data_IF_467917695097
#
_entry.id   IF_467917695097
#
_cell.length_a   1.000
_cell.length_b   1.000
_cell.length_c   1.000
_cell.angle_alpha   90.00
_cell.angle_beta   90.00
_cell.angle_gamma   90.00
#
_symmetry.space_group_name_H-M   'P 1'
#
loop_
_entity.id
_entity.type
_entity.pdbx_description
1 polymer ?
#
# COMPACT_ATOMS: atom_id res chain seq x y z
N UNK A 1 -4.57 11.10 18.88
CA UNK A 1 -4.84 10.62 17.76
C UNK A 1 -3.57 10.51 17.34
N UNK A 2 -2.49 9.72 17.42
CA UNK A 2 -1.21 9.41 16.85
C UNK A 2 -1.11 10.17 15.18
N UNK A 3 0.21 11.11 15.06
CA UNK A 3 0.78 11.33 13.62
C UNK A 3 0.47 10.56 12.46
N UNK A 4 0.98 9.54 12.87
CA UNK A 4 0.58 8.25 11.89
C UNK A 4 -0.77 7.90 11.33
N UNK A 5 -1.51 8.29 12.61
CA UNK A 5 -3.18 7.64 12.37
C UNK A 5 -3.85 8.37 11.92
N UNK A 6 -3.89 9.68 11.71
CA UNK A 6 -3.92 10.96 11.35
C UNK A 6 -3.93 10.65 9.53
N UNK A 7 -2.36 10.74 9.25
CA UNK A 7 -1.90 10.15 7.78
C UNK A 7 -2.59 9.50 7.26
N UNK A 8 -2.58 8.37 7.81
CA UNK A 8 -3.10 6.79 7.20
C UNK A 8 -4.72 7.64 7.32
N UNK A 9 -5.59 7.65 8.21
CA UNK A 9 -6.92 8.22 7.86
C UNK A 9 -7.20 8.92 6.73
N UNK A 10 -6.26 10.75 6.50
CA UNK A 10 -6.37 11.26 5.66
C UNK A 10 -6.35 10.98 4.20
N UNK A 11 -5.04 9.81 3.84
CA UNK A 11 -4.74 9.07 2.44
C UNK A 11 -5.78 8.26 1.81
N UNK A 12 -6.42 7.81 3.08
CA UNK A 12 -7.64 6.46 2.09
C UNK A 12 -9.02 7.34 2.76
N UNK A 13 -9.03 8.26 2.84
CA UNK A 13 -10.53 8.89 3.36
C UNK A 13 -10.44 9.75 2.27
N UNK A 14 -11.88 10.21 1.21
CA UNK A 14 -11.92 10.63 0.37
C UNK A 14 -12.62 12.14 1.07
N UNK A 15 -11.44 12.79 0.21
CA UNK A 15 -11.52 14.74 1.07
C UNK A 15 -11.88 15.79 -0.60
N UNK A 16 -12.50 16.89 0.30
CA UNK A 16 -12.80 17.97 -1.02
C UNK A 16 -11.64 18.79 -1.39
N UNK A 17 -10.46 18.81 -0.23
CA UNK A 17 -9.14 19.13 -0.73
C UNK A 17 -8.28 18.60 -2.22
N UNK A 18 -9.14 17.57 -2.47
CA UNK A 18 -8.31 16.90 -3.32
C UNK A 18 -9.21 17.50 -4.25
N UNK A 19 -7.83 17.91 -5.41
CA UNK A 19 -8.63 18.70 -6.75
C UNK A 19 -9.28 17.57 -7.79
N UNK A 20 -10.57 18.28 -8.36
CA UNK A 20 -11.41 17.24 -9.19
C UNK A 20 -10.05 16.88 -10.37
N UNK A 21 -10.21 15.58 -10.58
CA UNK A 21 -9.59 15.09 -11.89
C UNK A 21 -10.18 14.80 -12.83
N UNK A 22 -10.01 13.72 -13.99
CA UNK A 22 -10.96 13.91 -14.97
C UNK A 22 -11.90 12.58 -14.67
N UNK A 23 -13.47 12.27 -14.97
CA UNK A 23 -13.86 11.08 -14.13
C UNK A 23 -14.02 10.26 -15.55
N UNK A 24 -13.32 8.93 -15.18
CA UNK A 24 -14.05 8.01 -16.32
C UNK A 24 -14.65 6.62 -15.58
N UNK A 25 -14.89 5.75 -16.56
CA UNK A 25 -15.10 4.65 -16.07
C UNK A 25 -14.56 3.47 -15.51
N UNK A 26 -14.29 2.83 -14.88
CA UNK A 26 -13.52 1.55 -14.51
C UNK A 26 -13.14 0.76 -15.75
N UNK A 27 -11.94 -0.25 -16.21
CA UNK A 27 -11.64 -0.91 -16.67
C UNK A 27 -12.25 -2.13 -15.73
N UNK A 28 -12.36 -3.46 -15.94
CA UNK A 28 -12.63 -4.45 -15.24
C UNK A 28 -11.29 -4.81 -14.31
N UNK A 29 -9.95 -4.90 -14.83
CA UNK A 29 -8.98 -4.75 -14.25
C UNK A 29 -8.91 -3.82 -12.63
N UNK A 30 -9.46 -2.66 -12.68
CA UNK A 30 -9.63 -1.56 -12.06
C UNK A 30 -10.75 -1.77 -11.27
N UNK A 31 -11.92 -2.56 -11.60
CA UNK A 31 -12.52 -3.24 -10.89
C UNK A 31 -12.28 -3.45 -9.95
N UNK A 32 -11.60 -5.43 -10.36
CA UNK A 32 -11.04 -5.74 -9.39
C UNK A 32 -10.27 -5.13 -8.04
N UNK A 33 -9.16 -4.46 -8.64
CA UNK A 33 -8.80 -3.93 -8.02
C UNK A 33 -9.44 -3.00 -6.57
N UNK A 34 -10.42 -2.37 -7.25
CA UNK A 34 -11.10 -1.54 -6.27
C UNK A 34 -11.87 -3.11 -5.17
N UNK A 35 -12.20 -3.99 -5.74
CA UNK A 35 -12.58 -4.96 -4.71
C UNK A 35 -11.59 -5.65 -3.91
N UNK A 36 -10.65 -5.38 -4.29
CA UNK A 36 -9.02 -6.03 -3.38
C UNK A 36 -8.66 -4.63 -2.22
N UNK A 37 -8.82 -3.83 -3.03
CA UNK A 37 -8.75 -2.47 -1.90
C UNK A 37 -9.91 -1.99 -0.72
N UNK A 38 -10.83 -2.46 -1.48
CA UNK A 38 -12.37 -2.98 -0.51
C UNK A 38 -11.95 -3.52 0.70
N UNK A 39 -11.61 -4.96 -0.04
CA UNK A 39 -10.77 -5.91 1.23
C UNK A 39 -10.11 -5.54 2.33
N UNK A 40 -9.28 -5.28 2.19
CA UNK A 40 -8.65 -4.21 2.95
C UNK A 40 -8.78 -3.52 3.89
N UNK A 41 -9.63 -2.28 3.33
CA UNK A 41 -10.21 -1.22 3.97
C UNK A 41 -11.74 -1.44 4.79
N UNK A 42 -12.26 -2.21 4.56
CA UNK A 42 -13.40 -3.19 5.23
C UNK A 42 -13.20 -3.76 6.23
N UNK A 43 -13.39 -3.67 7.28
CA UNK A 43 -13.66 -4.51 8.17
C UNK A 43 -14.44 -5.89 8.02
N UNK A 44 -13.38 -6.97 7.57
CA UNK A 44 -14.26 -8.26 7.93
C UNK A 44 -14.90 -8.39 9.40
N UNK A 45 -16.17 -9.10 9.17
CA UNK A 45 -17.41 -9.74 10.54
C UNK A 45 -16.02 -10.56 11.55
N UNK A 46 -15.46 -11.09 10.58
CA UNK A 46 -14.49 -12.19 11.37
C UNK A 46 -13.58 -11.43 12.42
N UNK A 47 -12.44 -10.12 11.59
CA UNK A 47 -11.78 -9.29 12.47
C UNK A 47 -12.53 -8.71 13.55
N UNK A 48 -13.63 -8.20 13.35
CA UNK A 48 -14.41 -7.40 14.16
C UNK A 48 -15.07 -8.38 15.64
N UNK A 49 -14.84 -9.92 15.42
CA UNK A 49 -15.14 -10.82 16.38
C UNK A 49 -14.07 -11.46 17.17
N UNK A 50 -13.03 -11.82 15.97
CA UNK A 50 -11.85 -12.80 16.54
C UNK A 50 -11.03 -11.53 17.95
N UNK A 51 -10.38 -10.79 17.77
CA UNK A 51 -9.56 -9.74 18.05
C UNK A 51 -10.40 -9.74 19.92
N UNK A 52 -11.18 -9.01 19.98
CA UNK A 52 -12.09 -9.11 21.54
C UNK A 52 -12.41 -10.59 21.95
N UNK A 53 -12.85 -11.35 21.39
CA UNK A 53 -12.51 -13.19 21.73
C UNK A 53 -11.39 -13.41 21.93
N UNK A 54 -10.40 -13.26 20.92
CA UNK A 54 -8.89 -13.49 21.21
C UNK A 54 -8.04 -13.15 22.36
N UNK A 55 -8.57 -11.78 22.75
CA UNK A 55 -7.51 -10.25 23.47
C UNK A 55 -8.24 -9.75 24.45
N UNK A 56 -9.86 -10.23 24.37
CA UNK A 56 -10.69 -9.11 25.30
C UNK A 56 -10.55 -10.13 26.85
N UNK A 57 -10.35 -10.89 26.84
CA UNK A 57 -10.57 -11.62 28.31
C UNK A 57 -9.34 -11.43 28.96
N UNK A 58 -8.12 -11.05 28.22
CA UNK A 58 -7.10 -10.37 28.86
C UNK A 58 -6.80 -9.12 29.09
N UNK A 59 -7.43 -8.06 28.89
CA UNK A 59 -7.64 -6.86 28.80
C UNK A 59 -8.00 -6.68 30.52
N UNK A 60 -9.08 -7.16 30.90
CA UNK A 60 -10.12 -6.60 32.36
C UNK A 60 -9.00 -7.38 33.06
N UNK A 61 -9.07 -8.61 32.41
CA UNK A 61 -8.08 -9.42 33.68
C UNK A 61 -6.76 -8.47 34.18
N UNK A 62 -5.70 -8.63 33.13
CA UNK A 62 -4.48 -7.91 33.92
C UNK A 62 -4.55 -6.55 33.94
N UNK A 63 -5.93 -5.48 33.55
CA UNK A 63 -5.95 -4.28 34.68
C UNK A 63 -6.50 -4.64 35.84
N UNK A 64 -7.28 -5.39 35.91
CA UNK A 64 -7.59 -5.93 37.77
C UNK A 64 -6.74 -5.99 38.10
N UNK A 65 -5.95 -7.48 37.96
CA UNK A 65 -4.55 -7.87 38.91
C UNK A 65 -3.51 -6.47 38.60
N UNK A 66 -2.82 -5.59 38.11
CA UNK A 66 -2.55 -4.67 38.45
C UNK A 66 -3.21 -3.29 39.02
N UNK A 67 -4.67 -3.28 39.58
CA UNK A 67 -5.01 -2.52 40.10
C UNK A 67 -4.91 -3.21 41.63
N UNK A 68 -5.07 -4.64 41.57
CA UNK A 68 -5.23 -5.17 43.08
C UNK A 68 -3.48 -4.74 43.51
N UNK A 69 -2.55 -5.10 42.50
CA UNK A 69 -1.28 -4.84 42.65
C UNK A 69 -0.50 -3.38 43.06
N UNK A 70 -1.48 -2.72 42.05
CA UNK A 70 -1.07 -1.12 42.94
C UNK A 70 -1.67 -0.78 44.25
N UNK A 71 -3.10 -1.20 44.36
CA UNK A 71 -4.06 -1.13 45.84
C UNK A 71 -2.90 -1.24 46.70
N UNK A 72 -2.61 -2.97 46.76
CA UNK A 72 -1.62 -3.47 47.70
C UNK A 72 -0.20 -2.54 48.35
N UNK A 73 -0.04 -2.26 47.08
CA UNK A 73 1.35 -1.46 47.54
C UNK A 73 1.33 -0.32 48.40
N UNK A 74 0.30 0.49 47.76
CA UNK A 74 -0.01 1.83 47.87
C UNK A 74 -0.89 2.23 49.14
N UNK A 75 -1.76 1.48 49.08
CA UNK A 75 -2.81 1.77 50.07
C UNK A 75 -2.47 0.45 51.28
N UNK A 76 -3.12 -0.55 50.78
CA UNK A 76 -2.78 -1.71 52.31
C UNK A 76 -2.05 -3.03 51.72
N UNK A 77 -0.93 -3.04 52.45
CA UNK A 77 0.21 -3.83 52.44
C UNK A 77 0.02 -5.40 52.84
N UNK A 78 -0.94 -5.99 53.59
CA UNK A 78 -1.40 -6.94 54.43
C UNK A 78 -2.96 -7.23 53.38
N UNK A 79 -3.64 -6.68 52.39
CA UNK A 79 -4.14 -7.20 51.64
C UNK A 79 -4.17 -8.39 51.03
N UNK A 80 -4.95 -9.41 51.52
CA UNK A 80 -5.07 -10.71 50.96
C UNK A 80 -5.83 -10.75 49.33
N UNK A 81 -5.15 -10.12 48.13
CA UNK A 81 -5.13 -10.43 47.19
C UNK A 81 -5.86 -12.12 46.37
N UNK A 82 -5.15 -13.57 47.34
CA UNK A 82 -6.29 -14.53 47.20
C UNK A 82 -7.87 -15.00 47.38
N UNK A 83 -8.05 -14.14 48.66
CA UNK A 83 -9.16 -13.63 49.02
C UNK A 83 -10.34 -13.08 48.04
N UNK A 84 -9.36 -11.58 47.62
CA UNK A 84 -10.47 -10.74 46.90
C UNK A 84 -10.68 -11.20 44.88
N UNK A 85 -9.66 -12.51 44.53
CA UNK A 85 -9.70 -12.53 43.50
C UNK A 85 -11.17 -13.81 43.86
N UNK A 86 -10.76 -14.58 44.67
CA UNK A 86 -12.00 -15.78 44.92
C UNK A 86 -13.58 -14.96 44.86
N UNK A 87 -13.82 -13.58 45.79
CA UNK A 87 -15.06 -13.21 45.97
C UNK A 87 -15.26 -12.47 44.79
N UNK A 88 -14.48 -12.10 43.83
CA UNK A 88 -15.25 -11.57 43.08
C UNK A 88 -14.73 -12.04 41.25
N UNK A 89 -14.74 -12.93 41.61
CA UNK A 89 -14.34 -13.80 40.02
C UNK A 89 -15.61 -13.56 39.13
N UNK A 90 -16.66 -13.39 39.83
CA UNK A 90 -18.15 -13.60 39.05
C UNK A 90 -18.37 -12.14 38.07
N UNK A 91 -18.18 -11.28 39.07
CA UNK A 91 -17.72 -9.61 38.54
C UNK A 91 -16.66 -9.31 37.76
N UNK A 92 -15.53 -10.27 37.16
CA UNK A 92 -14.58 -10.27 36.31
C UNK A 92 -14.80 -10.74 34.99
N UNK A 93 -15.61 -11.96 35.39
CA UNK A 93 -16.34 -12.38 34.40
C UNK A 93 -17.51 -11.55 33.80
N UNK A 94 -18.60 -10.77 34.27
CA UNK A 94 -19.27 -9.91 33.43
C UNK A 94 -19.10 -8.62 33.40
N UNK A 95 -17.96 -8.15 33.98
CA UNK A 95 -17.38 -7.19 33.23
C UNK A 95 -16.27 -7.51 32.34
N UNK A 96 -15.98 -8.48 31.38
CA UNK A 96 -15.27 -8.95 30.28
C UNK A 96 -16.01 -9.34 29.32
N UNK A 97 -17.66 -9.69 29.79
CA UNK A 97 -18.17 -9.57 29.01
C UNK A 97 -18.94 -8.61 28.45
N UNK A 98 -18.88 -7.75 29.15
CA UNK A 98 -19.45 -6.15 28.91
C UNK A 98 -18.49 -5.62 27.68
N UNK A 99 -17.36 -5.84 28.45
CA UNK A 99 -15.90 -5.22 27.52
C UNK A 99 -15.89 -5.85 26.04
N UNK A 100 -16.09 -6.96 25.92
CA UNK A 100 -16.95 -8.03 24.16
C UNK A 100 -17.72 -6.91 23.95
N UNK A 101 -19.20 -6.74 24.80
CA UNK A 101 -19.95 -6.46 23.57
C UNK A 101 -19.91 -4.88 23.77
N UNK A 102 -19.36 -4.50 23.90
CA UNK A 102 -18.71 -2.75 24.11
C UNK A 102 -17.87 -2.71 23.04
N UNK A 103 -17.01 -3.71 23.12
CA UNK A 103 -15.52 -3.88 21.57
C UNK A 103 -16.26 -3.87 20.22
N UNK A 104 -17.29 -5.01 20.29
CA UNK A 104 -17.87 -5.57 19.12
C UNK A 104 -18.89 -4.29 18.37
N UNK A 105 -19.59 -3.48 19.30
CA UNK A 105 -20.50 -2.20 19.19
C UNK A 105 -19.80 -1.27 18.49
N UNK A 106 -18.67 -0.91 19.14
CA UNK A 106 -17.80 -0.06 18.70
C UNK A 106 -17.19 -0.15 17.24
N UNK A 107 -16.79 -1.40 17.41
CA UNK A 107 -16.10 -2.01 16.04
C UNK A 107 -17.33 -2.38 14.75
N UNK A 108 -18.36 -2.50 15.39
CA UNK A 108 -19.35 -2.89 14.27
C UNK A 108 -20.11 -1.19 13.96
N UNK A 109 -20.49 -0.39 14.74
CA UNK A 109 -20.37 1.43 14.53
C UNK A 109 -19.22 2.14 13.37
N UNK A 110 -18.52 1.74 13.76
CA UNK A 110 -16.77 2.10 13.13
C UNK A 110 -17.09 1.10 11.39
N UNK A 111 -17.91 -0.11 11.39
CA UNK A 111 -17.82 -0.77 10.11
C UNK A 111 -18.58 -0.38 9.31
N UNK A 112 -19.95 0.79 10.10
CA UNK A 112 -21.08 1.13 9.37
C UNK A 112 -21.20 2.25 8.92
N UNK A 113 -21.13 3.22 9.86
CA UNK A 113 -20.82 4.42 9.87
C UNK A 113 -19.44 5.17 9.50
N UNK A 114 -18.64 4.69 9.66
CA UNK A 114 -17.03 5.34 9.73
C UNK A 114 -16.96 5.96 7.69
N UNK A 115 -16.57 7.14 7.29
CA UNK A 115 -16.61 7.41 6.24
C UNK A 115 -15.79 6.93 5.57
N UNK A 116 -14.73 6.52 5.75
CA UNK A 116 -13.53 5.42 4.99
C UNK A 116 -14.12 4.04 4.73
N UNK A 117 -14.88 3.17 5.53
CA UNK A 117 -15.34 1.67 5.37
C UNK A 117 -16.55 2.16 4.27
N UNK A 118 -17.57 2.93 4.45
CA UNK A 118 -18.39 3.24 3.36
C UNK A 118 -18.17 3.94 2.41
N UNK A 119 -17.18 4.28 2.02
CA UNK A 119 -16.58 5.13 0.70
C UNK A 119 -15.80 3.42 -0.08
N UNK A 120 -15.50 2.87 0.92
CA UNK A 120 -14.14 1.34 0.01
C UNK A 120 -15.37 0.28 -0.28
N UNK A 121 -16.57 0.42 0.65
CA UNK A 121 -17.46 -0.45 0.36
C UNK A 121 -18.54 -0.15 -0.97
N UNK A 122 -18.46 1.13 -1.27
CA UNK A 122 -19.53 1.90 -2.58
C UNK A 122 -18.69 1.74 -3.83
N UNK A 123 -17.79 2.36 -3.55
CA UNK A 123 -16.29 2.54 -4.55
C UNK A 123 -16.45 1.73 -5.55
N UNK A 124 -16.44 -0.05 -5.13
CA UNK A 124 -16.50 -0.93 -6.79
C UNK A 124 -17.76 -0.74 -7.43
N UNK A 125 -18.66 -0.34 -6.60
CA UNK A 125 -20.07 -0.38 -7.13
C UNK A 125 -20.14 0.61 -8.22
N UNK A 126 -19.48 2.04 -7.56
CA UNK A 126 -19.65 3.48 -8.46
C UNK A 126 -18.93 3.10 -9.47
N UNK A 127 -18.35 2.00 -9.50
CA UNK A 127 -17.58 2.30 -10.98
C UNK A 127 -17.06 3.12 -12.02
N UNK A 128 -16.33 3.94 -10.99
CA UNK A 128 -15.86 5.30 -11.46
C UNK A 128 -14.34 5.26 -11.19
N UNK A 129 -13.21 6.31 -11.80
CA UNK A 129 -11.79 6.54 -11.65
C UNK A 129 -12.08 7.97 -11.83
N UNK A 130 -10.64 8.42 -10.84
CA UNK A 130 -10.34 9.62 -11.18
C UNK A 130 -8.88 9.86 -11.91
N UNK A 131 -8.83 10.19 -13.37
CA UNK A 131 -7.83 10.15 -14.45
C UNK A 131 -6.64 11.45 -14.09
N UNK A 132 -5.42 10.93 -13.46
CA UNK A 132 -4.28 11.83 -14.16
C UNK A 132 -3.61 11.80 -15.19
N UNK A 133 -3.95 12.61 -16.58
CA UNK A 133 -2.91 12.15 -17.67
C UNK A 133 -1.80 12.77 -18.13
N UNK A 134 -0.52 12.07 -18.20
CA UNK A 134 0.77 12.52 -18.56
C UNK A 134 0.61 12.14 -20.36
N UNK A 135 1.88 13.05 -20.63
CA UNK A 135 2.84 12.56 -22.27
C UNK A 135 3.86 11.97 -22.11
N UNK A 136 4.55 10.85 -21.99
CA UNK A 136 5.71 10.63 -21.67
C UNK A 136 6.76 10.82 -23.35
N UNK A 137 7.78 11.43 -23.26
CA UNK A 137 8.88 11.86 -24.06
C UNK A 137 9.60 10.56 -24.30
N UNK A 138 10.17 9.94 -23.53
CA UNK A 138 11.22 9.16 -23.32
C UNK A 138 11.05 8.21 -21.81
N UNK A 139 11.61 7.18 -21.80
CA UNK A 139 11.47 6.29 -20.57
C UNK A 139 12.76 5.63 -20.11
N UNK A 140 13.61 5.15 -19.04
CA UNK A 140 14.87 4.59 -18.81
C UNK A 140 13.99 3.30 -17.49
N UNK A 141 13.95 2.04 -17.87
CA UNK A 141 13.84 1.04 -16.71
C UNK A 141 15.15 0.96 -15.99
N UNK A 142 14.98 0.95 -14.58
CA UNK A 142 15.90 0.56 -13.80
C UNK A 142 14.94 -0.63 -12.51
N UNK A 143 15.91 -1.08 -12.53
CA UNK A 143 15.48 -3.00 -11.23
C UNK A 143 15.75 -2.32 -9.74
N UNK A 144 15.01 -3.04 -8.75
CA UNK A 144 15.21 -3.29 -7.85
C UNK A 144 14.95 -4.63 -6.96
N UNK A 145 15.99 -5.31 -6.17
CA UNK A 145 15.40 -6.22 -5.49
C UNK A 145 14.07 -5.92 -4.65
N UNK A 146 13.20 -6.94 -4.64
CA UNK A 146 11.93 -6.83 -3.90
C UNK A 146 11.33 -7.97 -2.39
N UNK A 147 13.15 -8.32 -2.67
CA UNK A 147 12.63 -9.31 -1.25
C UNK A 147 12.75 -8.62 -0.06
N UNK A 148 11.21 -8.45 0.02
CA UNK A 148 10.73 -8.28 1.63
C UNK A 148 11.07 -9.84 2.91
N UNK A 149 11.56 -9.16 3.32
CA UNK A 149 11.36 -11.14 4.30
C UNK A 149 9.80 -11.05 4.78
N UNK A 150 9.30 -10.70 4.74
CA UNK A 150 7.71 -10.18 5.02
C UNK A 150 7.25 -10.74 3.32
N UNK A 151 6.47 -11.53 3.15
CA UNK A 151 5.75 -11.68 2.08
C UNK A 151 5.05 -11.33 1.33
N UNK A 152 5.41 -9.82 0.57
CA UNK A 152 5.13 -9.11 -0.09
C UNK A 152 4.14 -9.87 -1.10
N UNK A 153 3.09 -10.33 -1.11
CA UNK A 153 2.37 -10.56 -2.35
C UNK A 153 1.86 -9.40 -3.22
N UNK A 154 2.18 -9.87 -4.44
CA UNK A 154 1.86 -8.68 -6.19
C UNK A 154 0.31 -9.39 -6.34
N UNK A 155 -0.51 -8.53 -6.47
CA UNK A 155 -1.58 -8.51 -7.38
C UNK A 155 -1.63 -8.64 -9.17
N UNK A 156 -1.48 -9.68 -9.60
CA UNK A 156 -1.10 -9.40 -11.02
C UNK A 156 -2.52 -9.76 -11.99
N UNK A 157 -2.69 -9.38 -12.79
CA UNK A 157 -3.54 -9.15 -13.38
C UNK A 157 -4.06 -10.44 -15.01
N UNK A 158 -4.23 -11.05 -14.53
CA UNK A 158 -4.18 -12.46 -15.09
C UNK A 158 -5.40 -13.28 -15.63
N UNK A 159 -5.68 -13.67 -16.68
CA UNK A 159 -7.30 -13.79 -17.68
C UNK A 159 -7.74 -13.48 -17.05
N UNK A 160 -7.99 -12.31 -16.93
CA UNK A 160 -9.49 -11.50 -16.39
C UNK A 160 -9.65 -11.71 -14.80
N UNK A 161 -8.20 -12.16 -14.33
CA UNK A 161 -8.76 -12.14 -13.03
C UNK A 161 -7.24 -11.55 -12.27
N UNK A 162 -7.97 -11.07 -10.84
CA UNK A 162 -6.57 -10.87 -9.62
C UNK A 162 -6.05 -12.04 -9.33
N UNK A 163 -5.02 -11.91 -9.14
CA UNK A 163 -4.42 -13.33 -8.65
C UNK A 163 -2.80 -12.74 -7.82
N UNK A 164 -2.90 -13.23 -6.87
CA UNK A 164 -1.33 -12.74 -6.04
C UNK A 164 -0.64 -13.61 -5.81
N UNK A 165 0.64 -13.20 -6.62
CA UNK A 165 1.90 -13.82 -6.45
C UNK A 165 2.93 -13.30 -5.52
N UNK A 166 3.83 -14.27 -4.90
CA UNK A 166 4.87 -13.90 -4.82
C UNK A 166 5.24 -12.52 -5.10
N UNK A 167 6.18 -11.65 -4.78
CA UNK A 167 6.55 -10.46 -5.46
C UNK A 167 8.00 -10.80 -5.33
N UNK A 168 8.56 -10.60 -6.89
CA UNK A 168 10.06 -11.16 -7.01
C UNK A 168 10.91 -9.71 -7.42
N UNK A 169 10.51 -8.99 -8.51
CA UNK A 169 11.58 -8.29 -8.78
C UNK A 169 10.36 -6.47 -8.53
N UNK A 170 10.73 -5.71 -8.65
CA UNK A 170 10.38 -4.59 -8.75
C UNK A 170 11.10 -3.77 -10.10
N UNK A 171 10.20 -3.05 -11.19
CA UNK A 171 10.57 -2.15 -12.44
C UNK A 171 10.03 -0.56 -12.05
N UNK A 172 11.26 0.12 -12.30
CA UNK A 172 10.72 0.94 -12.10
C UNK A 172 11.37 2.17 -13.09
N UNK A 173 10.43 2.83 -13.81
CA UNK A 173 10.61 3.31 -15.18
C UNK A 173 10.61 4.92 -14.87
N UNK A 174 12.09 5.57 -15.11
CA UNK A 174 12.06 6.49 -15.15
C UNK A 174 11.71 7.68 -16.60
N UNK A 175 10.42 8.01 -16.32
CA UNK A 175 9.89 8.96 -17.73
C UNK A 175 10.27 10.24 -17.60
N UNK A 176 10.62 11.07 -19.20
CA UNK A 176 10.80 12.22 -19.07
C UNK A 176 9.07 13.13 -19.56
N UNK A 177 8.47 13.56 -18.67
CA UNK A 177 7.20 13.86 -19.58
C UNK A 177 7.44 15.54 -20.78
N UNK A 178 6.39 15.45 -21.53
CA UNK A 178 6.45 16.13 -22.39
C UNK A 178 6.70 17.74 -21.91
N UNK A 179 6.34 17.56 -20.49
CA UNK A 179 5.76 19.36 -19.72
C UNK A 179 7.95 19.67 -18.85
N UNK A 180 7.96 18.30 -19.35
CA UNK A 180 9.88 18.33 -18.75
C UNK A 180 10.21 17.91 -17.18
N UNK A 181 8.86 17.22 -16.72
CA UNK A 181 8.92 16.30 -15.25
C UNK A 181 9.48 15.41 -15.53
N UNK A 182 10.14 14.85 -14.90
CA UNK A 182 10.85 13.53 -13.95
C UNK A 182 9.49 13.09 -13.75
N UNK A 183 8.96 11.71 -14.28
CA UNK A 183 7.69 10.89 -13.70
C UNK A 183 7.99 9.65 -13.21
N UNK A 184 8.39 9.00 -12.24
CA UNK A 184 8.61 7.79 -11.54
C UNK A 184 7.27 6.65 -11.54
N UNK A 185 7.19 5.68 -12.70
CA UNK A 185 6.45 4.61 -11.94
C UNK A 185 6.94 3.37 -11.57
N UNK A 186 6.30 2.81 -10.41
CA UNK A 186 6.34 1.94 -9.75
C UNK A 186 5.88 0.30 -10.23
N UNK A 187 6.48 -0.86 -11.18
CA UNK A 187 5.71 -2.28 -11.11
C UNK A 187 6.31 -2.87 -10.37
N UNK A 188 5.56 -3.69 -9.43
CA UNK A 188 5.81 -5.12 -8.97
C UNK A 188 5.97 -6.31 -9.92
N UNK A 189 6.36 -7.02 -10.01
CA UNK A 189 6.40 -8.51 -11.32
C UNK A 189 6.53 -9.36 -9.75
N UNK A 190 5.87 -10.22 -10.62
CA UNK A 190 5.90 -11.35 -9.40
C UNK A 190 7.09 -12.53 -9.55
N UNK A 191 7.46 -13.10 -8.66
CA UNK A 191 8.81 -14.23 -8.52
C UNK A 191 8.45 -15.21 -10.03
N UNK A 192 9.57 -15.69 -10.69
CA UNK A 192 9.63 -16.81 -11.40
C UNK A 192 9.95 -17.98 -10.73
N UNK A 193 10.74 -18.04 -9.19
CA UNK A 193 11.51 -18.79 -8.81
C UNK A 193 11.68 -18.82 -7.22
N UNK A 194 11.34 -19.50 -6.33
CA UNK A 194 11.30 -19.53 -4.64
C UNK A 194 12.80 -19.27 -4.47
N UNK A 195 13.29 -19.69 -4.92
CA UNK A 195 15.10 -19.22 -4.50
C UNK A 195 15.85 -19.10 -5.84
N UNK A 196 16.59 -17.85 -5.15
CA UNK A 196 17.45 -17.55 -5.87
C UNK A 196 18.06 -15.76 -5.62
N UNK A 197 19.06 -15.32 -6.73
CA UNK A 197 19.36 -14.08 -7.06
C UNK A 197 18.41 -13.30 -7.87
N UNK A 198 18.08 -11.88 -7.94
CA UNK A 198 16.73 -11.72 -8.69
C UNK A 198 17.37 -11.96 -10.29
N UNK A 199 16.41 -12.26 -10.96
CA UNK A 199 16.30 -12.78 -12.51
C UNK A 199 15.74 -11.54 -12.83
N UNK A 200 16.02 -10.99 -14.63
CA UNK A 200 15.65 -10.39 -15.66
C UNK A 200 13.91 -11.38 -15.93
N UNK A 201 12.77 -10.58 -15.37
CA UNK A 201 11.17 -11.08 -15.78
C UNK A 201 11.72 -11.27 -17.04
N UNK A 202 10.29 -12.29 -17.52
CA UNK A 202 9.97 -12.40 -19.04
C UNK A 202 10.03 -11.18 -19.77
N UNK A 203 9.98 -10.97 -20.72
CA UNK A 203 9.40 -9.45 -21.43
C UNK A 203 8.26 -9.17 -21.30
N UNK A 204 7.00 -10.19 -21.38
CA UNK A 204 5.45 -10.30 -21.49
C UNK A 204 4.98 -9.89 -19.86
N UNK A 205 6.01 -9.70 -18.96
CA UNK A 205 6.13 -9.56 -18.00
C UNK A 205 6.06 -8.10 -17.35
N UNK A 206 7.09 -7.46 -18.55
CA UNK A 206 7.69 -5.79 -18.07
C UNK A 206 6.48 -4.90 -18.46
N UNK A 207 6.71 -4.39 -17.67
CA UNK A 207 5.84 -2.87 -18.07
C UNK A 207 6.38 -2.15 -19.34
N UNK A 208 5.42 -2.13 -20.62
CA UNK A 208 6.02 -1.55 -21.53
C UNK A 208 5.26 0.21 -21.88
N UNK A 209 5.86 1.46 -20.96
CA UNK A 209 4.28 2.39 -21.32
C UNK A 209 4.28 3.00 -22.48
N UNK A 210 2.99 3.05 -23.14
CA UNK A 210 2.40 3.71 -24.30
C UNK A 210 2.89 5.28 -23.87
N UNK A 211 2.81 6.11 -24.83
CA UNK A 211 3.36 7.76 -24.78
C UNK A 211 2.21 8.16 -24.35
N UNK A 212 1.06 7.83 -24.18
CA UNK A 212 0.33 8.52 -23.58
C UNK A 212 -0.70 7.57 -22.37
N UNK A 213 -0.01 8.14 -21.41
CA UNK A 213 -0.36 7.41 -19.88
C UNK A 213 -1.72 8.22 -18.90
N UNK A 214 -1.93 7.64 -18.01
CA UNK A 214 -3.24 8.23 -17.31
C UNK A 214 -3.23 7.45 -16.22
N UNK A 215 -2.57 7.65 -14.96
CA UNK A 215 -2.81 7.00 -13.70
C UNK A 215 -4.35 7.32 -12.99
N UNK A 216 -5.03 6.30 -12.89
CA UNK A 216 -6.13 6.21 -12.40
C UNK A 216 -6.12 6.21 -11.14
N UNK A 217 -7.29 7.14 -10.18
CA UNK A 217 -7.63 7.08 -9.11
C UNK A 217 -8.41 6.55 -8.18
N UNK A 218 -8.70 6.33 -7.21
CA UNK A 218 -10.09 5.94 -6.90
C UNK A 218 -10.28 7.59 -6.56
N UNK A 219 -12.15 7.80 -6.54
CA UNK A 219 -12.33 8.96 -6.45
C UNK A 219 -11.73 10.12 -5.54
N UNK A 220 -11.76 10.99 -5.41
CA UNK A 220 -11.22 12.45 -4.41
C UNK A 220 -10.24 11.76 -3.56
N UNK A 221 -9.66 10.69 -3.49
CA UNK A 221 -8.27 10.00 -2.91
C UNK A 221 -7.21 10.11 -3.44
N UNK A 222 -5.97 9.80 -3.03
CA UNK A 222 -4.79 9.57 -3.45
C UNK A 222 -4.47 8.69 -3.93
N UNK A 223 -5.07 7.34 -3.53
CA UNK A 223 -5.38 5.95 -4.03
C UNK A 223 -5.10 5.66 -5.16
N UNK A 224 -3.82 5.20 -6.18
CA UNK A 224 -4.07 4.60 -7.34
C UNK A 224 -4.98 3.23 -7.44
N UNK A 225 -5.53 3.04 -8.63
CA UNK A 225 -5.90 1.97 -8.97
C UNK A 225 -5.24 1.26 -10.34
N UNK A 226 -4.98 1.92 -11.16
CA UNK A 226 -4.52 1.56 -11.86
C UNK A 226 -3.78 2.41 -12.90
N UNK A 227 -3.16 1.85 -14.00
CA UNK A 227 -2.42 2.57 -15.01
C UNK A 227 -3.06 2.48 -16.50
N UNK A 228 -3.24 3.33 -17.08
CA UNK A 228 -3.90 3.45 -18.87
C UNK A 228 -3.04 3.87 -19.82
N UNK A 229 -2.48 2.95 -20.31
CA UNK A 229 -1.33 3.34 -21.75
C UNK A 229 -2.01 3.37 -22.77
N UNK A 230 -2.07 4.53 -23.54
CA UNK A 230 -2.72 4.50 -25.31
C UNK A 230 -1.58 5.39 -25.95
N UNK A 231 -1.81 5.10 -26.99
CA UNK A 231 -1.17 5.83 -28.29
C UNK A 231 0.32 4.76 -28.89
N UNK A 232 1.23 5.24 -29.52
CA UNK A 232 2.51 4.38 -29.71
C UNK A 232 3.22 4.11 -28.78
N UNK A 233 3.94 3.08 -28.28
CA UNK A 233 4.90 2.92 -27.78
C UNK A 233 5.79 3.87 -27.34
N UNK A 234 6.04 4.70 -25.95
CA UNK A 234 7.16 5.44 -25.55
C UNK A 234 8.72 4.68 -25.94
N UNK A 235 9.21 5.62 -26.15
CA UNK A 235 10.82 4.96 -26.49
C UNK A 235 11.40 4.80 -25.01
N UNK A 236 11.56 3.47 -24.85
CA UNK A 236 11.98 3.48 -23.98
C UNK A 236 13.35 2.56 -24.09
N UNK A 237 14.21 2.61 -22.83
CA UNK A 237 15.51 1.93 -22.49
C UNK A 237 15.80 1.00 -21.57
N UNK A 238 15.66 -0.17 -21.85
CA UNK A 238 15.79 -1.60 -20.48
C UNK A 238 17.09 -1.48 -20.19
N UNK A 239 17.55 -1.32 -19.11
CA UNK A 239 19.08 -1.26 -18.56
C UNK A 239 19.12 -2.33 -17.73
N UNK A 240 20.39 -2.79 -17.05
CA UNK A 240 20.82 -3.64 -16.35
C UNK A 240 20.85 -3.16 -14.86
N UNK A 241 20.62 -1.79 -14.48
CA UNK A 241 20.90 -1.08 -13.63
C UNK A 241 19.83 -2.17 -12.65
N UNK A 242 20.77 -2.18 -11.41
CA UNK A 242 20.09 -2.62 -9.83
C UNK A 242 20.31 -1.61 -8.98
N UNK A 243 19.35 -1.09 -8.47
CA UNK A 243 18.99 -0.27 -7.38
C UNK A 243 19.50 -0.69 -6.30
N UNK A 244 20.11 -0.14 -5.67
CA UNK A 244 20.45 -0.01 -3.34
C UNK A 244 19.31 0.07 -3.15
N UNK A 245 19.16 -0.18 -1.66
CA UNK A 245 17.98 -0.31 -0.91
C UNK A 245 18.10 1.27 -1.18
N UNK A 246 19.32 1.90 -0.34
CA UNK A 246 18.78 3.48 -0.31
C UNK A 246 18.43 4.34 -1.48
N UNK A 247 18.89 3.90 -2.65
CA UNK A 247 18.28 4.54 -4.15
C UNK A 247 16.99 4.52 -4.53
N UNK A 248 16.31 3.03 -3.98
CA UNK A 248 14.95 3.15 -3.67
C UNK A 248 14.40 3.61 -3.14
N UNK A 249 14.17 3.74 -1.58
CA UNK A 249 14.05 4.91 -0.90
C UNK A 249 13.92 6.16 -0.87
N UNK A 250 15.20 6.06 -1.31
CA UNK A 250 15.07 7.80 -2.40
C UNK A 250 14.03 8.35 -3.27
N UNK A 251 14.03 7.53 -4.38
CA UNK A 251 13.01 7.22 -5.57
C UNK A 251 12.37 7.30 -5.21
N UNK A 252 11.53 6.11 -4.52
CA UNK A 252 9.51 6.37 -3.87
C UNK A 252 9.81 7.80 -3.03
N UNK A 253 10.51 7.95 -2.13
CA UNK A 253 10.42 9.16 -1.57
C UNK A 253 10.04 10.61 -2.48
N UNK A 254 11.35 10.76 -3.51
CA UNK A 254 11.38 12.05 -4.20
C UNK A 254 9.99 11.74 -5.32
N UNK A 255 9.22 10.44 -5.86
CA UNK A 255 8.52 10.52 -6.34
C UNK A 255 6.79 10.38 -6.17
N UNK A 256 6.92 10.70 -4.68
CA UNK A 256 6.06 10.84 -3.60
C UNK A 256 5.17 9.25 -3.55
N UNK A 257 6.01 7.83 -4.14
CA UNK A 257 4.97 6.92 -3.84
C UNK A 257 3.43 6.50 -2.59
N UNK A 258 4.31 6.42 -1.81
CA UNK A 258 3.84 6.02 -0.51
C UNK A 258 2.85 7.15 0.20
N UNK A 259 3.21 8.55 0.32
CA UNK A 259 2.29 9.48 0.92
C UNK A 259 2.76 10.93 0.01
N UNK A 260 1.43 11.21 -0.39
CA UNK A 260 1.70 12.56 -0.96
C UNK A 260 -0.06 13.44 -0.49
N UNK A 261 0.57 14.94 -0.87
CA UNK A 261 -0.75 15.25 -0.34
C UNK A 261 -0.47 16.85 -1.24
N UNK A 262 -1.61 17.25 -1.95
CA UNK A 262 -1.58 18.37 -2.54
C UNK A 262 -0.61 19.85 -2.07
N UNK A 263 0.41 20.25 -2.74
CA UNK A 263 0.46 20.09 -4.20
C UNK A 263 1.39 18.62 -4.83
N UNK A 264 1.89 18.28 -4.15
CA UNK A 264 2.25 16.71 -4.40
C UNK A 264 1.81 16.30 -5.36
N UNK A 265 2.04 15.47 -6.37
CA UNK A 265 2.20 14.98 -7.18
C UNK A 265 2.43 13.13 -7.06
N UNK A 266 1.50 12.08 -7.51
CA UNK A 266 2.30 10.55 -7.56
C UNK A 266 3.08 10.33 -8.55
N UNK A 267 4.23 9.97 -7.94
CA UNK A 267 5.02 9.98 -9.60
C UNK A 267 6.18 11.11 -9.93
N UNK A 268 5.33 12.05 -10.18
CA UNK A 268 6.09 13.24 -10.31
C UNK A 268 7.22 13.56 -9.32
N UNK A 269 8.58 13.89 -9.84
CA UNK A 269 9.64 13.58 -9.25
C UNK A 269 9.73 15.48 -8.64
N UNK A 270 9.83 15.65 -7.02
CA UNK A 270 9.61 17.13 -6.55
C UNK A 270 11.21 17.81 -7.22
N UNK A 271 11.30 18.69 -7.83
CA UNK A 271 12.23 19.82 -8.15
C UNK A 271 13.21 19.69 -7.64
N UNK A 272 13.51 19.79 -6.51
CA UNK A 272 14.67 19.55 -5.46
C UNK A 272 15.41 17.77 -5.93
N UNK A 273 14.55 17.07 -6.00
CA UNK A 273 15.52 16.00 -6.19
C UNK A 273 15.89 15.42 -7.77
N UNK A 274 14.86 16.32 -8.80
CA UNK A 274 14.82 16.35 -10.37
C UNK A 274 16.23 16.05 -10.79
N UNK A 275 17.46 16.73 -10.22
CA UNK A 275 18.79 16.53 -10.61
C UNK A 275 19.45 15.37 -10.18
N UNK A 276 19.21 14.49 -8.87
CA UNK A 276 19.39 13.24 -8.91
C UNK A 276 19.00 12.45 -9.34
N UNK A 277 17.56 12.66 -9.79
CA UNK A 277 16.84 11.32 -10.77
C UNK A 277 17.75 11.69 -12.27
N UNK A 278 17.99 12.43 -12.45
CA UNK A 278 18.77 13.06 -13.87
C UNK A 278 20.24 12.02 -13.76
N UNK A 279 21.12 12.06 -12.86
CA UNK A 279 22.02 11.53 -12.76
C UNK A 279 22.28 10.06 -12.51
N UNK A 280 20.65 9.83 -11.66
CA UNK A 280 20.50 8.18 -11.51
C UNK A 280 20.40 7.63 -13.04
N UNK A 281 19.57 8.08 -13.84
CA UNK A 281 19.35 8.15 -15.26
C UNK A 281 20.83 7.74 -15.99
N UNK A 282 21.09 8.87 -15.82
CA UNK A 282 23.01 9.01 -16.89
C UNK A 282 23.98 7.59 -15.99
N UNK A 283 23.71 7.48 -15.04
CA UNK A 283 24.67 6.10 -14.49
C UNK A 283 23.76 4.85 -15.20
N UNK A 284 22.35 4.88 -15.18
CA UNK A 284 21.96 3.67 -15.64
C UNK A 284 22.09 3.16 -16.67
N UNK A 285 22.27 4.55 -17.66
CA UNK A 285 22.45 4.69 -19.29
C UNK A 285 24.10 4.10 -19.36
N UNK A 286 24.67 4.26 -18.82
CA UNK A 286 26.23 3.66 -18.72
C UNK A 286 26.83 1.94 -18.20
N UNK A 287 25.62 1.96 -17.54
CA UNK A 287 25.55 0.34 -16.82
C UNK A 287 24.67 -0.16 -18.42
N UNK A 288 25.04 -0.76 -19.94
CA UNK A 288 24.57 -1.38 -20.62
C UNK A 288 23.63 -2.39 -20.37
N UNK A 289 22.60 -2.72 -21.02
CA UNK A 289 22.43 -4.13 -21.04
C UNK A 289 22.48 -4.69 -22.12
N UNK A 290 23.93 -6.18 -22.30
CA UNK A 290 23.73 -6.62 -23.81
C UNK A 290 22.87 -6.87 -24.53
N UNK A 291 22.25 -6.66 -25.45
CA UNK A 291 21.06 -7.00 -26.28
C UNK A 291 20.27 -8.09 -26.29
N UNK A 292 20.75 -9.17 -25.99
CA UNK A 292 20.49 -10.50 -25.72
C UNK A 292 20.60 -10.81 -24.03
N UNK A 293 19.53 -10.14 -23.05
CA UNK A 293 19.09 -11.09 -21.59
C UNK A 293 18.12 -11.45 -22.23
N UNK A 294 18.34 -12.70 -22.20
CA UNK A 294 17.16 -13.73 -21.91
C UNK A 294 16.94 -13.73 -20.96
N UNK A 295 15.61 -13.98 -20.38
CA UNK A 295 14.60 -14.33 -19.28
C UNK A 295 15.36 -15.44 -18.45
N UNK A 296 15.74 -14.67 -17.04
CA UNK A 296 16.04 -15.95 -16.06
C UNK A 296 17.80 -15.37 -15.98
N UNK A 297 17.84 -14.75 -16.43
CA UNK A 297 19.86 -13.98 -15.92
C UNK A 297 19.81 -13.54 -14.72
N UNK A 298 20.44 -13.49 -14.10
CA UNK A 298 20.76 -13.04 -12.64
C UNK A 298 20.71 -11.20 -13.11
N UNK A 299 19.82 -10.46 -12.22
CA UNK A 299 20.42 -8.69 -11.83
C UNK A 299 21.72 -8.99 -11.29
N UNK A 300 22.68 -7.84 -12.59
CA UNK A 300 24.14 -7.71 -12.14
C UNK A 300 24.50 -6.50 -12.16
#
# INVERSE_FOLDING_TARGET
MSKCQNIYERFHTPSDEVAAREVAAMSDEEHARAKSAATVHVRSWLAILLAPVAVGPWVPMFAYMLGLLAYRGMVDPAFDMDRAVGETAVTVIWVTALFIAAWIGLNWCIATYGARQRYWREMPFNGNVELERHTLRSAIVVWSDDYDPEPLYVEEWIDGKLKSSRAGVRQWVLARTSVGHWLVLDHRIAADSWCGPPTFPLETKRLIPGRELAIAFAPRTNIRIGLRFSGPAAPLTVTSYLLSHDECERLAAAAHHYVFFPPDQYGIVDPSDADWVGELAARALESEVPVDVAAGRALT
#
